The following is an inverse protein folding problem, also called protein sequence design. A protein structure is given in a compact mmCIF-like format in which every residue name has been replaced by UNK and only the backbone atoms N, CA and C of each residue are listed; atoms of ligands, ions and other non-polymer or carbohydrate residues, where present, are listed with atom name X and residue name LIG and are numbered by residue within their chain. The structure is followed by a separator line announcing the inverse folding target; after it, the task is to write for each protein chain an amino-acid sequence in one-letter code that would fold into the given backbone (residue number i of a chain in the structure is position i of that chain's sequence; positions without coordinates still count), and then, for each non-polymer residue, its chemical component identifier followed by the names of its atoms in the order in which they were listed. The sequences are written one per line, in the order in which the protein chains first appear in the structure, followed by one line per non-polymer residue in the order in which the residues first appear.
data_IF_712323476977
#
_entry.id   IF_712323476977
#
_cell.length_a   1.000
_cell.length_b   1.000
_cell.length_c   1.000
_cell.angle_alpha   90.00
_cell.angle_beta   90.00
_cell.angle_gamma   90.00
#
_symmetry.space_group_name_H-M   'P 1'
#
loop_
_entity.id
_entity.type
_entity.pdbx_description
1 polymer ?
#
# COMPACT_ATOMS: atom_id res chain seq x y z
N UNK A 1 40.05 -18.27 26.95
CA UNK A 1 38.37 -19.08 27.22
C UNK A 1 37.58 -17.73 26.02
N UNK A 2 37.63 -18.01 24.69
CA UNK A 2 36.72 -17.17 23.76
C UNK A 2 35.08 -17.29 24.11
N UNK A 3 34.73 -16.02 24.09
CA UNK A 3 33.42 -16.01 24.98
C UNK A 3 32.54 -15.89 23.06
N UNK A 4 31.74 -16.89 22.99
CA UNK A 4 30.55 -16.75 21.51
C UNK A 4 29.74 -15.85 21.91
N UNK A 5 29.96 -14.72 20.84
CA UNK A 5 29.16 -14.05 21.39
C UNK A 5 27.60 -14.53 20.40
N UNK A 6 26.48 -14.38 20.76
CA UNK A 6 25.41 -14.82 20.27
C UNK A 6 24.74 -13.77 19.96
N UNK A 7 25.04 -13.33 18.52
CA UNK A 7 24.24 -12.22 17.57
C UNK A 7 23.35 -12.83 17.35
N UNK A 8 22.13 -12.76 17.64
CA UNK A 8 20.57 -13.06 17.16
C UNK A 8 20.32 -12.90 15.67
N UNK A 9 21.11 -13.05 14.64
CA UNK A 9 20.25 -13.07 13.25
C UNK A 9 19.20 -11.95 12.90
N UNK A 10 18.38 -13.59 13.72
CA UNK A 10 17.07 -13.13 13.98
C UNK A 10 16.29 -11.40 14.14
N UNK A 11 16.85 -11.36 15.15
CA UNK A 11 15.72 -9.99 15.37
C UNK A 11 16.38 -8.61 14.69
N UNK A 12 17.56 -8.49 13.56
CA UNK A 12 18.22 -7.81 12.84
C UNK A 12 16.89 -7.58 11.93
N UNK A 13 16.53 -8.71 10.99
CA UNK A 13 15.42 -9.09 10.06
C UNK A 13 14.43 -8.84 10.49
N UNK A 14 14.22 -8.76 11.79
CA UNK A 14 12.25 -8.26 12.33
C UNK A 14 12.49 -6.71 12.45
N UNK A 15 13.21 -6.31 12.64
CA UNK A 15 13.58 -4.49 12.89
C UNK A 15 13.63 -3.98 11.38
N UNK A 16 14.25 -4.56 10.66
CA UNK A 16 14.53 -4.19 9.42
C UNK A 16 13.04 -4.19 8.67
N UNK A 17 12.31 -5.29 8.74
CA UNK A 17 11.04 -5.85 8.97
C UNK A 17 9.98 -4.28 9.12
N UNK A 18 9.88 -4.36 10.37
CA UNK A 18 9.47 -3.14 11.09
C UNK A 18 9.38 -1.56 10.65
N UNK A 19 11.05 -1.22 9.82
CA UNK A 19 11.62 -0.16 9.68
C UNK A 19 10.64 0.03 8.28
N UNK A 20 10.56 -0.92 7.22
CA UNK A 20 9.95 -0.98 5.95
C UNK A 20 8.29 -0.86 6.12
N UNK A 21 7.69 -1.66 7.28
CA UNK A 21 6.60 -1.63 7.20
C UNK A 21 6.08 0.29 7.86
N UNK A 22 6.77 0.64 8.47
CA UNK A 22 6.57 2.21 9.06
C UNK A 22 6.85 2.99 7.97
N UNK A 23 8.30 2.85 6.60
CA UNK A 23 7.83 3.31 5.63
C UNK A 23 6.98 3.07 4.47
N UNK A 24 6.30 2.07 4.04
CA UNK A 24 5.22 1.66 3.44
C UNK A 24 3.84 2.54 4.19
N UNK A 25 3.85 2.69 5.56
CA UNK A 25 2.38 3.58 6.26
C UNK A 25 3.01 4.71 6.03
N UNK A 26 4.04 5.38 6.23
CA UNK A 26 4.38 7.05 6.00
C UNK A 26 4.36 7.09 4.41
N UNK A 27 5.00 6.64 3.45
CA UNK A 27 4.10 6.59 1.88
C UNK A 27 2.74 6.74 2.09
N UNK A 28 2.27 5.83 2.45
CA UNK A 28 0.48 5.74 2.25
C UNK A 28 -0.09 6.92 2.39
N UNK A 29 0.54 7.34 3.78
CA UNK A 29 -0.64 8.31 4.49
C UNK A 29 0.11 9.63 3.84
N UNK A 30 1.11 10.01 3.34
CA UNK A 30 1.64 11.16 2.59
C UNK A 30 0.82 11.24 1.42
N UNK A 31 0.66 10.06 0.68
CA UNK A 31 0.26 10.08 -0.92
C UNK A 31 -1.65 10.04 -0.45
N UNK A 32 -2.11 9.51 0.17
CA UNK A 32 -3.52 9.60 0.77
C UNK A 32 -3.70 11.05 1.29
N UNK A 33 -2.99 12.02 1.94
CA UNK A 33 -3.11 13.58 2.24
C UNK A 33 -2.86 14.47 0.95
N UNK A 34 -2.18 13.84 -0.08
CA UNK A 34 -1.89 14.92 -1.14
C UNK A 34 -3.26 14.58 -2.08
N UNK A 35 -3.76 13.20 -2.15
CA UNK A 35 -5.18 12.96 -2.66
C UNK A 35 -6.58 14.21 -2.35
N UNK A 36 -6.36 13.54 -0.61
CA UNK A 36 -7.38 14.50 -0.17
C UNK A 36 -7.03 15.45 -0.58
N UNK A 37 -6.33 16.37 -0.13
CA UNK A 37 -5.86 18.05 -0.29
C UNK A 37 -6.29 18.28 -2.16
N UNK A 38 -6.20 17.45 -2.98
CA UNK A 38 -6.04 17.37 -4.60
C UNK A 38 -7.71 17.59 -4.55
N UNK A 39 -8.71 16.19 -4.22
CA UNK A 39 -9.94 16.83 -3.79
C UNK A 39 -10.88 18.06 -3.40
N UNK A 40 -9.96 18.62 -2.29
CA UNK A 40 -10.48 19.79 -1.61
C UNK A 40 -10.73 20.58 -2.69
N UNK A 41 -9.49 20.79 -3.36
CA UNK A 41 -9.12 21.82 -4.10
C UNK A 41 -9.81 21.68 -5.40
N UNK A 42 -9.73 20.47 -6.14
CA UNK A 42 -10.87 20.77 -7.16
C UNK A 42 -12.26 20.54 -6.87
N UNK A 43 -12.70 19.90 -6.11
CA UNK A 43 -14.45 19.77 -5.88
C UNK A 43 -14.54 18.42 -6.60
N UNK A 44 -13.81 17.99 -7.01
CA UNK A 44 -14.20 16.46 -7.38
C UNK A 44 -13.27 15.26 -7.22
N UNK A 45 -13.65 14.45 -5.93
CA UNK A 45 -13.22 13.11 -5.58
C UNK A 45 -13.02 11.64 -6.86
N UNK A 46 -14.00 12.38 -7.89
CA UNK A 46 -14.32 10.75 -8.61
C UNK A 46 -13.03 10.93 -9.87
N UNK A 47 -12.91 12.46 -10.34
CA UNK A 47 -11.63 12.64 -11.10
C UNK A 47 -10.28 12.21 -10.28
N UNK A 48 -9.95 12.85 -9.11
CA UNK A 48 -8.80 12.56 -7.98
C UNK A 48 -8.33 11.03 -8.11
N UNK A 49 -9.73 10.28 -7.45
CA UNK A 49 -10.06 8.55 -7.56
C UNK A 49 -9.16 8.26 -8.71
N UNK A 50 -9.94 8.10 -9.79
CA UNK A 50 -9.25 7.65 -11.60
C UNK A 50 -8.00 7.61 -11.78
N UNK A 51 -7.72 9.75 -11.17
CA UNK A 51 -6.35 9.13 -11.84
C UNK A 51 -5.49 8.89 -10.97
N UNK A 52 -5.94 8.59 -9.56
CA UNK A 52 -4.48 7.90 -8.49
C UNK A 52 -4.71 6.33 -9.12
N UNK A 53 -5.91 5.74 -9.45
CA UNK A 53 -6.22 4.69 -9.98
C UNK A 53 -5.53 3.73 -11.27
N UNK A 54 -5.81 5.47 -12.55
CA UNK A 54 -4.86 5.19 -13.23
C UNK A 54 -3.19 4.86 -13.01
N UNK A 55 -2.87 6.15 -12.47
CA UNK A 55 -1.31 5.76 -11.77
C UNK A 55 -0.88 4.14 -11.64
N UNK A 56 -1.52 4.16 -10.44
CA UNK A 56 -1.32 2.79 -9.96
C UNK A 56 -1.64 1.49 -10.12
N UNK A 57 -2.54 1.78 -11.35
CA UNK A 57 -2.75 0.14 -12.41
C UNK A 57 -1.42 0.39 -13.35
N UNK A 58 -1.35 1.46 -13.83
CA UNK A 58 -0.02 1.67 -15.13
C UNK A 58 1.77 1.26 -14.73
N UNK A 59 1.79 1.60 -13.13
CA UNK A 59 2.71 1.06 -12.89
C UNK A 59 3.01 0.01 -11.88
N UNK A 60 2.36 -0.39 -11.74
CA UNK A 60 1.56 -2.12 -11.12
C UNK A 60 1.44 -2.97 -11.97
N UNK A 61 1.22 -2.71 -13.22
CA UNK A 61 1.40 -3.17 -14.81
C UNK A 61 2.63 -3.30 -15.06
N UNK A 62 3.48 -2.53 -15.19
CA UNK A 62 5.06 -2.37 -15.46
C UNK A 62 5.74 -3.04 -14.63
N UNK A 63 5.90 -2.88 -13.37
CA UNK A 63 6.42 -3.50 -11.99
C UNK A 63 6.10 -4.90 -11.84
N UNK A 64 5.35 -5.00 -11.84
CA UNK A 64 4.76 -6.48 -11.29
C UNK A 64 3.87 -7.64 -12.35
N UNK A 65 3.51 -7.21 -13.82
CA UNK A 65 3.09 -7.90 -14.92
C UNK A 65 1.46 -7.51 -14.99
N UNK A 66 1.19 -8.18 -15.74
CA UNK A 66 -0.90 -7.69 -16.32
C UNK A 66 -1.44 -8.86 -15.21
N UNK A 67 -1.23 -9.65 -14.99
CA UNK A 67 -1.94 -10.67 -13.84
C UNK A 67 -2.13 -11.00 -12.34
N UNK A 68 -0.26 -10.47 -12.24
CA UNK A 68 -0.37 -9.91 -10.33
C UNK A 68 -0.82 -8.89 -10.24
N UNK A 69 -1.20 -7.65 -11.14
CA UNK A 69 -1.90 -6.20 -10.89
C UNK A 69 -3.57 -6.44 -11.23
N UNK A 70 -3.78 -7.03 -11.99
CA UNK A 70 -5.61 -7.59 -12.15
C UNK A 70 -6.07 -7.92 -10.55
N UNK A 71 -4.90 -9.28 -10.45
CA UNK A 71 -5.27 -10.48 -8.75
C UNK A 71 -5.49 -9.32 -7.98
N UNK A 72 -4.66 -7.98 -7.74
CA UNK A 72 -4.50 -7.18 -6.67
C UNK A 72 -5.76 -6.21 -6.83
N UNK A 73 -6.05 -5.24 -7.83
CA UNK A 73 -7.27 -4.82 -7.93
C UNK A 73 -8.55 -5.84 -7.14
N UNK A 74 -8.73 -6.86 -7.78
CA UNK A 74 -9.33 -7.67 -8.18
C UNK A 74 -10.19 -7.90 -6.49
N UNK A 75 -8.92 -8.20 -5.43
CA UNK A 75 -8.79 -8.29 -4.44
C UNK A 75 -8.99 -6.97 -3.05
N UNK A 76 -8.38 -5.88 -3.78
CA UNK A 76 -8.81 -4.35 -3.41
C UNK A 76 -10.66 -4.22 -3.34
N UNK A 77 -11.18 -4.64 -4.67
CA UNK A 77 -12.36 -4.35 -4.85
C UNK A 77 -13.57 -5.62 -3.94
N UNK A 78 -12.98 -6.46 -3.88
CA UNK A 78 -13.19 -7.78 -2.93
C UNK A 78 -13.63 -6.97 -1.65
N UNK A 79 -12.64 -6.48 -1.00
CA UNK A 79 -12.62 -6.04 0.57
C UNK A 79 -13.06 -5.41 0.74
N UNK A 80 -13.38 -4.40 -0.33
CA UNK A 80 -14.36 -3.07 -0.22
C UNK A 80 -15.72 -3.41 -0.34
N UNK A 81 -16.42 -3.98 -1.32
CA UNK A 81 -17.23 -4.84 -1.38
C UNK A 81 -18.16 -5.45 -0.30
N UNK A 82 -16.97 -6.46 0.35
CA UNK A 82 -17.40 -7.82 1.68
C UNK A 82 -17.65 -6.32 2.56
N UNK A 83 -17.45 -5.58 2.65
CA UNK A 83 -17.28 -4.68 3.90
C UNK A 83 -18.92 -3.95 3.73
N UNK A 84 -19.83 -4.16 2.29
CA UNK A 84 -20.70 -3.66 2.34
C UNK A 84 -22.30 -4.77 3.07
N UNK A 85 -21.42 -6.15 2.48
CA UNK A 85 -22.29 -7.45 2.90
C UNK A 85 -22.50 -7.65 4.55
N UNK A 86 -21.90 -6.89 5.12
CA UNK A 86 -21.77 -6.93 6.32
C UNK A 86 -22.89 -6.27 7.23
N UNK A 87 -23.18 -4.98 6.49
CA UNK A 87 -23.93 -3.73 6.72
C UNK A 87 -25.24 -3.86 6.64
N UNK A 88 -25.99 -5.40 6.28
CA UNK A 88 -27.78 -5.49 5.85
C UNK A 88 -28.24 -6.53 6.53
#
# INVERSE_FOLDING_TARGET
MGQIIKLDFFSYSTYQKDLYQKKLIRIRDEIEDYLNQASANEDDDLAIALAAGRYASMKLAKLTGKESTKKFFSECIKTTLKQKTYNN
#
